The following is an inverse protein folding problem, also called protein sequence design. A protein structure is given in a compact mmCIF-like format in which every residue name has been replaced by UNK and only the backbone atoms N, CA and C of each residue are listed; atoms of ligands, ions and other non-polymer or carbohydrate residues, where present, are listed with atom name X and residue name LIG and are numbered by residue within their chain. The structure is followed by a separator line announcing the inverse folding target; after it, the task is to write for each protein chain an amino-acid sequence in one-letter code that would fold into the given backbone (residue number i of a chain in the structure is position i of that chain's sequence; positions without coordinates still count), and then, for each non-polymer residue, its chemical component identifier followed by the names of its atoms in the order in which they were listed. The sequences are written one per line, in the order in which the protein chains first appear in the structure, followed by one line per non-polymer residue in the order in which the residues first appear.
data_IF_510199674158
#
_entry.id   IF_510199674158
#
_cell.length_a   1.000
_cell.length_b   1.000
_cell.length_c   1.000
_cell.angle_alpha   90.00
_cell.angle_beta   90.00
_cell.angle_gamma   90.00
#
_symmetry.space_group_name_H-M   'P 1'
#
loop_
_entity.id
_entity.type
_entity.pdbx_description
1 polymer ?
#
# COMPACT_ATOMS: atom_id res chain seq x y z
N UNK A 1 3.89 -8.09 -60.48
CA UNK A 1 3.39 -8.57 -59.82
C UNK A 1 4.03 -7.89 -58.48
N UNK A 2 3.24 -7.41 -57.71
CA UNK A 2 3.58 -6.27 -56.46
C UNK A 2 3.33 -7.18 -55.60
N UNK A 3 4.25 -7.82 -54.40
CA UNK A 3 4.32 -8.31 -53.30
C UNK A 3 3.32 -7.24 -52.01
N UNK A 4 2.01 -7.31 -51.49
CA UNK A 4 1.56 -6.74 -50.71
C UNK A 4 1.75 -7.66 -49.49
N UNK A 5 2.54 -6.63 -48.41
CA UNK A 5 3.16 -7.61 -47.44
C UNK A 5 1.61 -7.50 -46.34
N UNK A 6 0.89 -8.76 -45.93
CA UNK A 6 -0.12 -8.69 -44.93
C UNK A 6 0.08 -8.41 -43.39
N UNK A 7 -1.10 -7.80 -42.61
CA UNK A 7 -1.22 -7.21 -41.33
C UNK A 7 -1.16 -8.49 -40.30
N UNK A 8 -0.12 -9.76 -40.44
CA UNK A 8 -0.56 -10.19 -39.70
C UNK A 8 0.54 -10.67 -38.32
N UNK A 9 1.50 -9.40 -38.35
CA UNK A 9 2.25 -9.62 -37.20
C UNK A 9 1.83 -8.49 -36.25
N UNK A 10 0.34 -7.99 -35.88
CA UNK A 10 -0.07 -7.07 -35.00
C UNK A 10 -0.67 -7.84 -34.12
N UNK A 11 -1.70 -8.56 -34.59
CA UNK A 11 -3.15 -8.90 -34.05
C UNK A 11 -2.41 -10.39 -33.39
N UNK A 12 -1.12 -11.34 -33.38
CA UNK A 12 -0.08 -12.23 -32.62
C UNK A 12 0.41 -11.86 -31.63
N UNK A 13 0.81 -10.36 -31.79
CA UNK A 13 0.96 -9.66 -30.80
C UNK A 13 0.42 -9.18 -29.71
N UNK A 14 -0.80 -8.90 -29.88
CA UNK A 14 -1.50 -8.42 -28.71
C UNK A 14 -2.31 -9.31 -28.19
N UNK A 15 -2.32 -11.27 -28.55
CA UNK A 15 -2.79 -11.91 -27.55
C UNK A 15 -1.98 -13.04 -26.83
N UNK A 16 -0.38 -12.32 -27.06
CA UNK A 16 0.75 -12.79 -26.27
C UNK A 16 0.96 -12.07 -25.61
N UNK A 17 0.09 -10.40 -25.09
CA UNK A 17 0.24 -9.97 -24.23
C UNK A 17 -0.23 -10.09 -23.02
N UNK A 18 0.45 -10.69 -21.74
CA UNK A 18 -0.32 -10.88 -20.32
C UNK A 18 -1.34 -10.29 -19.79
N UNK A 19 -2.52 -10.37 -19.99
CA UNK A 19 -3.99 -9.91 -19.47
C UNK A 19 -3.41 -9.06 -18.58
N UNK A 20 -3.94 -7.79 -17.96
CA UNK A 20 -3.47 -7.58 -16.92
C UNK A 20 -4.43 -7.89 -15.21
N UNK A 21 -4.10 -7.85 -14.57
CA UNK A 21 -4.99 -8.39 -13.12
C UNK A 21 -6.10 -7.42 -12.60
N UNK A 22 -6.55 -6.51 -13.27
CA UNK A 22 -7.48 -5.40 -13.26
C UNK A 22 -8.53 -6.14 -14.67
N UNK A 23 -7.99 -6.47 -15.63
CA UNK A 23 -9.25 -7.07 -17.20
C UNK A 23 -9.23 -8.77 -16.52
N UNK A 24 -8.56 -9.40 -15.66
CA UNK A 24 -8.73 -10.87 -15.37
C UNK A 24 -9.64 -10.71 -14.13
N UNK A 25 -9.32 -9.69 -13.72
CA UNK A 25 -10.69 -9.67 -12.48
C UNK A 25 -11.93 -9.14 -12.58
N UNK A 26 -12.13 -8.40 -13.67
CA UNK A 26 -13.22 -7.86 -14.44
C UNK A 26 -14.16 -9.02 -15.16
N UNK A 27 -13.04 -9.66 -15.89
CA UNK A 27 -13.54 -11.01 -16.03
C UNK A 27 -14.01 -12.01 -15.49
N UNK A 28 -13.86 -12.00 -14.26
CA UNK A 28 -13.31 -13.57 -13.61
C UNK A 28 -12.45 -14.69 -13.96
N UNK A 29 -11.56 -14.19 -14.73
CA UNK A 29 -10.59 -14.90 -15.42
C UNK A 29 -9.74 -15.35 -13.82
N UNK A 30 -9.48 -16.60 -13.64
CA UNK A 30 -8.31 -17.41 -12.88
C UNK A 30 -7.03 -16.59 -13.02
N UNK A 31 -6.45 -16.45 -11.70
CA UNK A 31 -4.77 -15.57 -11.89
C UNK A 31 -4.13 -16.57 -12.52
N UNK A 32 -3.32 -16.67 -12.81
CA UNK A 32 -1.72 -17.93 -13.52
C UNK A 32 -1.06 -17.99 -11.74
N UNK A 33 -0.66 -19.41 -12.00
CA UNK A 33 -0.08 -20.09 -11.09
C UNK A 33 0.91 -19.30 -10.20
N UNK A 34 1.53 -18.67 -10.76
CA UNK A 34 2.60 -17.97 -9.72
C UNK A 34 1.90 -16.92 -8.98
N UNK A 35 0.76 -16.18 -8.92
CA UNK A 35 0.29 -15.51 -8.14
C UNK A 35 -0.98 -16.26 -7.11
N UNK A 36 -1.09 -17.44 -6.93
CA UNK A 36 -1.62 -18.58 -6.07
C UNK A 36 -0.79 -19.11 -5.04
N UNK A 37 -1.01 -18.17 -3.66
CA UNK A 37 -0.52 -18.46 -2.57
C UNK A 37 -0.59 -20.11 -2.03
N UNK A 38 0.81 -20.41 -1.63
CA UNK A 38 -0.05 -21.96 -1.02
C UNK A 38 -0.07 -21.55 0.11
N UNK A 39 -0.95 -22.98 1.22
CA UNK A 39 -1.67 -23.26 1.80
C UNK A 39 -0.43 -23.51 3.38
N UNK A 40 0.85 -23.90 2.72
CA UNK A 40 1.75 -23.59 4.12
C UNK A 40 2.67 -22.46 4.07
N UNK A 41 2.33 -21.39 3.59
CA UNK A 41 2.86 -19.96 3.33
C UNK A 41 2.45 -19.20 4.75
N UNK A 42 3.37 -19.20 5.17
CA UNK A 42 2.98 -18.05 6.81
C UNK A 42 2.20 -17.21 6.66
N UNK A 43 2.39 -16.61 5.02
CA UNK A 43 1.48 -15.02 5.11
C UNK A 43 0.03 -16.18 3.89
N UNK A 44 -0.66 -16.83 5.23
CA UNK A 44 -1.73 -17.05 4.41
C UNK A 44 -3.04 -15.93 4.30
N UNK A 45 -4.56 -16.42 4.01
CA UNK A 45 -5.41 -15.29 3.96
C UNK A 45 -5.98 -14.64 4.82
N UNK A 46 -6.12 -13.60 4.26
CA UNK A 46 -6.01 -12.28 5.81
C UNK A 46 -7.03 -12.49 7.15
N UNK A 47 -8.29 -13.67 6.33
CA UNK A 47 -8.77 -13.47 7.57
C UNK A 47 -8.24 -15.16 8.57
N UNK A 48 -7.09 -15.41 8.53
CA UNK A 48 -6.28 -16.36 8.95
C UNK A 48 -5.28 -15.45 9.67
N UNK A 49 -4.88 -14.30 9.28
CA UNK A 49 -3.97 -13.38 9.82
C UNK A 49 -4.57 -13.08 11.50
N UNK A 50 -3.63 -13.27 12.80
CA UNK A 50 -3.94 -12.97 13.74
C UNK A 50 -4.55 -11.44 13.66
N UNK A 51 -5.55 -10.46 14.59
CA UNK A 51 -6.05 -9.71 14.17
C UNK A 51 -5.03 -8.48 14.41
N UNK A 52 -4.80 -8.12 13.13
CA UNK A 52 -3.61 -7.24 13.22
C UNK A 52 -3.65 -6.04 14.13
N UNK A 53 -3.10 -6.16 15.15
CA UNK A 53 -2.95 -4.92 16.77
C UNK A 53 -2.97 -3.59 15.43
N UNK A 54 -4.06 -2.60 15.75
CA UNK A 54 -4.27 -1.64 15.26
C UNK A 54 -2.98 -0.77 14.85
N UNK A 55 -2.44 -0.73 13.59
CA UNK A 55 -1.43 -0.01 13.56
C UNK A 55 -1.36 1.59 14.82
N UNK A 56 -0.08 1.93 14.50
CA UNK A 56 -0.15 2.88 15.39
C UNK A 56 -0.34 4.23 14.60
N UNK A 57 -0.86 5.33 15.15
CA UNK A 57 -1.01 6.23 14.85
C UNK A 57 -0.34 7.04 15.62
N UNK A 58 0.58 8.20 14.52
CA UNK A 58 1.46 9.21 14.69
C UNK A 58 1.16 10.55 13.94
N UNK A 59 0.62 11.52 14.81
CA UNK A 59 0.80 13.16 14.22
C UNK A 59 2.28 13.50 13.84
N UNK A 60 2.52 13.38 13.13
CA UNK A 60 3.64 14.44 12.12
C UNK A 60 3.60 15.74 11.91
N UNK A 61 2.29 16.14 12.41
CA UNK A 61 2.19 17.34 12.36
C UNK A 61 3.21 18.34 13.54
N UNK A 62 2.67 17.76 13.99
CA UNK A 62 3.62 18.42 15.67
C UNK A 62 5.02 18.58 15.82
N UNK A 63 5.41 17.96 14.21
CA UNK A 63 7.01 17.98 13.96
C UNK A 63 7.43 19.24 13.04
N UNK A 64 6.33 20.02 12.49
CA UNK A 64 6.74 21.25 11.71
C UNK A 64 7.07 22.15 12.87
N UNK A 65 8.12 23.09 11.95
CA UNK A 65 8.76 24.54 13.08
C UNK A 65 8.06 25.58 13.59
N UNK A 66 7.16 25.27 14.32
CA UNK A 66 6.70 26.30 14.34
C UNK A 66 7.14 27.31 15.40
N UNK A 67 6.94 28.79 15.21
CA UNK A 67 7.75 29.77 16.65
C UNK A 67 7.60 29.26 18.15
N UNK A 68 8.88 29.00 17.90
CA UNK A 68 9.75 28.50 19.28
C UNK A 68 9.36 29.36 20.82
N UNK A 69 7.48 29.88 20.81
CA UNK A 69 7.70 30.36 21.82
C UNK A 69 6.77 30.01 22.99
N UNK A 70 6.47 28.78 23.07
CA UNK A 70 5.85 28.35 24.19
C UNK A 70 6.51 27.06 24.43
N UNK A 71 6.68 26.83 25.89
CA UNK A 71 7.88 26.18 26.70
C UNK A 71 7.25 24.78 26.53
N UNK A 72 5.33 24.56 26.58
CA UNK A 72 4.58 23.58 26.49
C UNK A 72 4.60 22.79 24.42
N UNK A 73 4.91 23.83 23.74
CA UNK A 73 4.79 22.82 22.49
C UNK A 73 6.44 21.97 22.09
N UNK A 74 7.50 22.80 22.77
CA UNK A 74 8.58 22.16 22.33
C UNK A 74 8.64 20.55 23.44
N UNK A 75 7.87 20.80 24.51
CA UNK A 75 7.25 19.14 24.85
C UNK A 75 6.62 18.48 24.40
N UNK A 76 5.47 18.80 23.95
CA UNK A 76 4.78 18.12 23.03
C UNK A 76 5.20 17.27 21.82
N UNK A 77 6.25 18.13 21.09
CA UNK A 77 7.31 17.66 20.43
C UNK A 77 7.79 16.56 20.80
N UNK A 78 8.73 16.96 21.78
CA UNK A 78 9.56 16.05 22.15
C UNK A 78 9.03 14.50 22.64
N UNK A 79 8.09 14.41 23.27
CA UNK A 79 6.69 13.54 23.74
C UNK A 79 6.67 12.03 22.40
N UNK A 80 6.03 13.29 21.33
CA UNK A 80 5.49 12.36 19.92
C UNK A 80 6.73 12.38 19.42
N UNK A 81 8.35 12.87 19.37
CA UNK A 81 9.23 12.09 19.06
C UNK A 81 9.53 10.58 19.43
N UNK A 82 9.63 10.81 21.13
CA UNK A 82 9.48 9.72 21.73
C UNK A 82 9.12 8.49 21.32
N UNK A 83 7.48 8.76 20.96
CA UNK A 83 6.44 8.04 20.69
C UNK A 83 6.68 7.40 19.54
N UNK A 84 7.50 8.20 18.34
CA UNK A 84 7.48 7.53 17.38
C UNK A 84 8.87 6.77 16.94
N UNK A 85 9.78 7.28 17.54
CA UNK A 85 10.89 6.07 17.86
C UNK A 85 10.57 4.77 18.16
N UNK A 86 9.63 5.02 19.87
CA UNK A 86 9.09 3.28 19.92
C UNK A 86 8.48 2.48 18.77
N UNK A 87 7.20 2.92 18.38
CA UNK A 87 6.34 3.20 17.30
C UNK A 87 7.44 2.21 15.99
N UNK A 88 8.37 2.90 15.79
CA UNK A 88 9.42 2.52 15.04
C UNK A 88 10.30 0.93 14.87
N UNK A 89 10.85 1.44 16.01
CA UNK A 89 11.67 0.43 16.87
C UNK A 89 10.94 -1.02 17.01
N UNK A 90 9.19 -1.04 17.47
CA UNK A 90 8.49 -2.24 18.06
C UNK A 90 7.73 -2.83 16.88
N UNK A 91 7.02 -2.00 15.82
CA UNK A 91 6.19 -2.55 15.03
C UNK A 91 7.05 -1.75 13.45
N UNK A 92 7.97 -1.02 13.32
CA UNK A 92 8.39 -0.76 11.77
C UNK A 92 7.55 0.35 10.92
N UNK A 93 6.17 0.34 11.36
CA UNK A 93 5.02 0.94 10.68
C UNK A 93 4.18 1.59 11.71
N UNK A 94 3.34 2.69 11.12
CA UNK A 94 2.66 3.45 11.55
C UNK A 94 1.36 4.57 10.77
N UNK A 95 0.31 5.07 10.87
CA UNK A 95 -0.25 5.90 10.38
C UNK A 95 -0.07 7.21 11.11
N UNK A 96 -0.09 8.10 9.89
CA UNK A 96 -0.70 9.27 9.52
C UNK A 96 -1.83 9.63 10.31
N UNK A 97 -2.28 10.12 10.86
CA UNK A 97 -3.52 11.21 11.56
C UNK A 97 -3.99 11.88 10.60
N UNK A 98 -2.99 12.69 9.71
CA UNK A 98 -3.63 13.85 9.48
C UNK A 98 -4.39 13.20 7.89
N UNK A 99 -4.36 12.05 7.55
CA UNK A 99 -4.96 11.58 6.15
C UNK A 99 -6.22 10.53 6.78
N UNK A 100 -6.10 10.09 8.43
CA UNK A 100 -7.31 9.45 8.68
C UNK A 100 -8.49 10.12 8.82
N UNK A 101 -8.50 11.37 8.82
CA UNK A 101 -9.64 12.84 8.54
C UNK A 101 -10.21 13.06 7.52
N UNK A 102 -9.57 12.51 6.59
CA UNK A 102 -9.95 12.62 4.85
C UNK A 102 -11.49 11.70 4.37
N UNK A 103 -10.91 10.26 5.11
CA UNK A 103 -11.15 9.00 4.41
C UNK A 103 -13.14 9.09 5.27
N UNK A 104 -13.69 9.50 6.03
CA UNK A 104 -14.43 10.29 6.72
C UNK A 104 -15.43 10.96 6.16
N UNK A 105 -15.36 11.77 5.40
CA UNK A 105 -16.04 12.89 4.87
C UNK A 105 -16.41 12.70 2.91
N UNK A 106 -16.23 11.43 2.60
CA UNK A 106 -16.65 11.00 1.09
C UNK A 106 -17.85 9.97 0.94
#
# INVERSE_FOLDING_TARGET
MAETATPSNLEEMILTLPKSVQEMSIKGDEPPQPFIVRDDDPFGPVDTSPPLASIPTIDISLFSPLPSSLESSIQETEKELDNFRSVLSSWGCFQNEYWANKSNNS
#
